data_IF_415562242352
#
_entry.id   IF_415562242352
#
_cell.length_a   1.000
_cell.length_b   1.000
_cell.length_c   1.000
_cell.angle_alpha   90.00
_cell.angle_beta   90.00
_cell.angle_gamma   90.00
#
_symmetry.space_group_name_H-M   'P 1'
#
loop_
_entity.id
_entity.type
_entity.pdbx_description
1 polymer ?
#
# COMPACT_ATOMS: atom_id res chain seq x y z
N UNK A 1 66.92 -16.49 -12.09
CA UNK A 1 66.52 -15.09 -11.23
C UNK A 1 65.31 -14.61 -12.37
N UNK A 2 64.65 -14.14 -11.57
CA UNK A 2 62.83 -13.81 -11.49
C UNK A 2 62.56 -12.83 -13.47
N UNK A 3 61.31 -13.79 -13.96
CA UNK A 3 60.89 -12.90 -14.69
C UNK A 3 60.29 -12.25 -14.22
N UNK A 4 60.04 -10.69 -14.41
CA UNK A 4 59.15 -9.72 -13.94
C UNK A 4 57.91 -9.95 -14.39
N UNK A 5 57.01 -10.65 -13.94
CA UNK A 5 55.31 -10.43 -14.01
C UNK A 5 54.87 -8.88 -14.48
N UNK A 6 54.89 -8.44 -15.48
CA UNK A 6 53.69 -6.92 -15.29
C UNK A 6 52.32 -7.07 -14.86
N UNK A 7 51.96 -7.01 -13.37
CA UNK A 7 50.96 -6.99 -13.39
C UNK A 7 49.98 -5.43 -14.15
N UNK A 8 49.69 -5.70 -14.74
CA UNK A 8 48.88 -4.17 -15.21
C UNK A 8 47.24 -4.09 -14.50
N UNK A 9 47.55 -3.58 -13.03
CA UNK A 9 46.47 -3.47 -12.41
C UNK A 9 45.17 -2.34 -13.36
N UNK A 10 44.17 -3.22 -13.41
CA UNK A 10 42.56 -3.23 -13.65
C UNK A 10 42.23 -1.80 -13.06
N UNK A 11 42.08 -0.32 -13.83
CA UNK A 11 41.10 0.73 -13.43
C UNK A 11 39.99 0.39 -12.60
N UNK A 12 40.09 1.22 -11.74
CA UNK A 12 38.66 1.14 -10.44
C UNK A 12 37.60 1.75 -11.37
N UNK A 13 36.71 0.46 -11.61
CA UNK A 13 35.19 1.18 -12.05
C UNK A 13 34.54 2.38 -11.19
N UNK A 14 34.24 2.92 -12.17
CA UNK A 14 33.57 4.32 -10.98
C UNK A 14 32.11 3.55 -10.89
N UNK A 15 31.43 3.94 -9.33
CA UNK A 15 30.24 3.19 -9.17
C UNK A 15 29.32 3.92 -10.10
N UNK A 16 28.47 3.17 -10.87
CA UNK A 16 27.40 3.94 -11.46
C UNK A 16 26.41 4.27 -10.35
N UNK A 17 26.27 5.56 -10.30
CA UNK A 17 25.07 6.35 -9.08
C UNK A 17 23.45 5.14 -9.75
N UNK A 18 22.82 4.50 -8.97
CA UNK A 18 21.59 3.65 -9.71
C UNK A 18 20.57 5.12 -9.50
N UNK A 19 20.48 5.13 -11.12
CA UNK A 19 19.41 6.09 -11.25
C UNK A 19 17.60 5.83 -10.36
N UNK A 20 17.31 6.06 -9.38
CA UNK A 20 16.04 5.93 -8.68
C UNK A 20 15.34 5.95 -10.27
N UNK A 21 13.74 5.21 -10.28
CA UNK A 21 13.29 5.61 -11.23
C UNK A 21 12.45 7.14 -11.17
N UNK A 22 11.90 7.65 -12.25
CA UNK A 22 11.58 8.90 -12.40
C UNK A 22 10.26 8.84 -11.46
N UNK A 23 10.09 9.51 -10.51
CA UNK A 23 9.10 9.62 -9.80
C UNK A 23 7.88 10.70 -10.91
N UNK A 24 6.98 10.31 -10.88
CA UNK A 24 5.64 10.54 -11.66
C UNK A 24 5.14 10.48 -10.36
N UNK A 25 4.65 12.14 -10.23
CA UNK A 25 3.64 13.01 -9.03
C UNK A 25 2.09 12.41 -9.11
N UNK A 26 1.86 11.78 -10.40
CA UNK A 26 0.93 11.78 -10.90
C UNK A 26 0.03 10.56 -11.26
N UNK A 27 1.24 9.31 -11.18
CA UNK A 27 1.35 8.20 -11.21
C UNK A 27 0.13 7.28 -9.78
N UNK A 28 -0.98 7.44 -9.67
CA UNK A 28 -1.53 6.42 -8.85
C UNK A 28 -1.59 4.58 -9.18
N UNK A 29 -0.78 3.82 -8.33
CA UNK A 29 -0.44 2.45 -8.51
C UNK A 29 -1.66 1.97 -8.38
N UNK A 30 -1.58 0.66 -8.84
CA UNK A 30 -3.24 -0.27 -8.72
C UNK A 30 -3.38 -0.29 -7.17
N UNK A 31 -4.84 -0.25 -7.04
CA UNK A 31 -5.22 -0.66 -5.64
C UNK A 31 -5.38 -1.81 -5.06
N UNK A 32 -3.98 -2.09 -4.08
CA UNK A 32 -3.71 -3.46 -3.22
C UNK A 32 -5.30 -3.73 -3.06
N UNK A 33 -5.25 -5.44 -2.44
CA UNK A 33 -6.50 -6.18 -1.58
C UNK A 33 -6.97 -5.18 -0.60
N UNK A 34 -8.23 -3.99 -0.93
CA UNK A 34 -8.82 -4.05 0.44
C UNK A 34 -9.18 -4.57 1.79
N UNK A 35 -8.86 -4.57 2.54
CA UNK A 35 -9.77 -5.51 3.37
C UNK A 35 -11.13 -4.99 3.58
N UNK A 36 -12.07 -6.34 4.18
CA UNK A 36 -13.62 -6.46 4.39
C UNK A 36 -13.55 -5.92 5.30
N UNK A 37 -14.92 -5.63 5.39
CA UNK A 37 -16.00 -4.63 6.74
C UNK A 37 -15.92 -5.53 7.86
N UNK A 38 -15.45 -6.94 8.00
CA UNK A 38 -14.83 -7.87 8.97
C UNK A 38 -14.01 -7.54 9.77
N UNK A 39 -13.34 -7.58 8.69
CA UNK A 39 -11.75 -7.45 8.80
C UNK A 39 -11.34 -5.99 9.36
N UNK A 40 -11.70 -4.93 9.05
CA UNK A 40 -11.93 -3.87 9.71
C UNK A 40 -12.50 -3.52 11.30
N UNK A 41 -13.54 -4.34 11.46
CA UNK A 41 -14.03 -4.34 12.96
C UNK A 41 -13.33 -5.37 13.50
N UNK A 42 -12.59 -6.24 13.22
CA UNK A 42 -11.76 -7.23 13.94
C UNK A 42 -10.29 -6.33 14.37
N UNK A 43 -9.96 -5.50 13.65
CA UNK A 43 -8.44 -4.48 13.54
C UNK A 43 -8.89 -3.62 14.77
N UNK A 44 -7.78 -3.79 16.17
CA UNK A 44 -7.59 -3.08 17.42
C UNK A 44 -7.73 -1.52 17.20
N UNK A 45 -7.24 -0.86 15.94
CA UNK A 45 -6.75 0.69 15.85
C UNK A 45 -8.33 0.78 15.27
N UNK A 46 -8.85 0.04 14.24
CA UNK A 46 -10.67 0.65 14.30
C UNK A 46 -11.13 0.73 15.61
N UNK A 47 -11.16 -0.30 16.71
CA UNK A 47 -12.12 -0.04 17.62
C UNK A 47 -11.57 1.10 18.47
N UNK A 48 -10.29 1.44 18.65
CA UNK A 48 -9.53 2.54 19.68
C UNK A 48 -10.86 4.02 18.40
N UNK A 49 -10.58 4.00 17.28
CA UNK A 49 -11.40 5.31 16.32
C UNK A 49 -12.79 5.15 16.72
N UNK A 50 -13.24 4.23 16.95
CA UNK A 50 -15.03 4.14 17.25
C UNK A 50 -14.94 3.84 18.69
N UNK A 51 -14.61 3.61 19.17
CA UNK A 51 -14.62 4.08 20.86
C UNK A 51 -14.10 5.73 21.11
N UNK A 52 -13.14 6.13 20.43
CA UNK A 52 -13.64 7.44 20.26
C UNK A 52 -14.57 8.69 19.67
N UNK A 53 -15.03 8.00 18.85
CA UNK A 53 -16.17 8.54 18.17
C UNK A 53 -17.46 8.35 18.97
N UNK A 54 -17.56 7.11 19.61
CA UNK A 54 -18.80 6.76 20.66
C UNK A 54 -19.70 5.96 19.44
N UNK A 55 -19.07 5.33 18.28
CA UNK A 55 -19.39 4.51 17.43
C UNK A 55 -19.79 2.83 17.89
N UNK A 56 -20.68 2.59 17.69
CA UNK A 56 -20.95 1.15 17.94
C UNK A 56 -20.79 0.54 16.48
N UNK A 57 -19.79 -1.14 16.95
CA UNK A 57 -19.70 -2.15 15.49
C UNK A 57 -21.28 -2.35 15.12
N UNK A 58 -22.40 -2.46 15.59
CA UNK A 58 -23.99 -2.83 15.16
C UNK A 58 -24.16 -1.19 14.64
N UNK A 59 -23.87 -0.04 14.61
CA UNK A 59 -24.20 1.09 14.50
C UNK A 59 -22.93 0.83 12.46
N UNK A 60 -22.37 0.68 12.45
CA UNK A 60 -21.55 0.70 11.13
C UNK A 60 -21.84 -0.27 10.35
N UNK A 61 -22.28 -1.65 11.09
CA UNK A 61 -22.74 -2.51 9.97
C UNK A 61 -24.25 -2.44 9.46
N UNK A 62 -24.99 -1.53 10.31
CA UNK A 62 -25.85 -0.89 9.85
C UNK A 62 -26.33 -0.08 8.70
N UNK A 63 -25.07 0.96 8.90
CA UNK A 63 -24.81 1.89 7.79
C UNK A 63 -24.24 1.70 6.56
N UNK A 64 -23.52 0.26 6.63
CA UNK A 64 -23.27 -0.21 5.62
C UNK A 64 -24.12 -1.23 4.81
N UNK A 65 -25.43 -1.71 5.24
CA UNK A 65 -25.79 -2.90 5.35
C UNK A 65 -27.28 -1.30 4.18
N UNK A 66 -27.30 -0.22 4.91
CA UNK A 66 -28.13 0.41 4.45
C UNK A 66 -27.43 0.82 3.33
N UNK A 67 -25.98 1.47 2.85
CA UNK A 67 -25.66 1.81 1.43
C UNK A 67 -26.13 0.92 0.69
N UNK A 68 -25.33 -0.42 0.78
CA UNK A 68 -25.33 -1.61 0.13
C UNK A 68 -26.70 -1.62 -1.04
N UNK A 69 -28.22 -1.54 0.28
CA UNK A 69 -29.04 -1.64 0.05
C UNK A 69 -29.76 -0.44 -1.33
N UNK A 70 -28.93 0.99 -0.87
CA UNK A 70 -29.57 2.23 -1.87
C UNK A 70 -28.82 1.93 -3.46
N UNK A 71 -27.16 1.45 -3.06
CA UNK A 71 -26.67 1.12 -4.08
C UNK A 71 -27.68 0.16 -5.32
N UNK A 72 -28.02 -0.91 -4.78
CA UNK A 72 -28.68 -2.08 -5.26
C UNK A 72 -29.91 -1.05 -6.33
N UNK A 73 -31.19 -0.63 -5.29
CA UNK A 73 -31.73 0.56 -5.57
C UNK A 73 -31.47 1.58 -6.93
N UNK A 74 -30.45 2.22 -6.37
CA UNK A 74 -29.64 3.12 -7.77
C UNK A 74 -29.81 2.28 -9.03
N UNK A 75 -29.28 0.87 -9.07
CA UNK A 75 -28.19 -0.18 -10.34
C UNK A 75 -29.78 -0.62 -10.83
N UNK A 76 -30.93 -0.37 -9.76
CA UNK A 76 -31.97 -0.97 -10.99
C UNK A 76 -32.84 0.12 -11.62
N UNK A 77 -32.67 1.21 -11.71
CA UNK A 77 -33.01 2.72 -12.55
C UNK A 77 -32.82 2.44 -13.74
#
# INVERSE_FOLDING_TARGET
MREHALFATPRPATPVRPTAPAYDPDYWGPAGVEPTVEELMADPMTALVMRRDRIGPAEVMDAVHKARRALAEAAAR
#
